data_IF_460999373164
#
_entry.id   IF_460999373164
#
_cell.length_a   1.000
_cell.length_b   1.000
_cell.length_c   1.000
_cell.angle_alpha   90.00
_cell.angle_beta   90.00
_cell.angle_gamma   90.00
#
_symmetry.space_group_name_H-M   'P 1'
#
loop_
_entity.id
_entity.type
_entity.pdbx_description
1 polymer ?
#
# COMPACT_ATOMS: atom_id res chain seq x y z
N UNK A 1 -11.84 -19.47 8.59
CA UNK A 1 -10.97 -20.57 9.25
C UNK A 1 -9.97 -20.57 10.20
N UNK A 2 -10.10 -21.41 11.55
CA UNK A 2 -9.37 -21.10 12.26
C UNK A 2 -8.13 -22.35 11.93
N UNK A 3 -7.02 -21.60 12.47
CA UNK A 3 -5.34 -22.00 12.15
C UNK A 3 -5.99 -23.07 12.84
N UNK A 4 -5.34 -24.72 12.25
CA UNK A 4 -5.00 -25.13 13.01
C UNK A 4 -3.36 -25.74 14.03
N UNK A 5 -3.04 -24.56 13.05
CA UNK A 5 -1.49 -24.21 13.86
C UNK A 5 -1.12 -23.83 15.06
N UNK A 6 -0.59 -24.17 16.06
CA UNK A 6 -0.60 -22.93 17.25
C UNK A 6 1.62 -22.84 17.52
N UNK A 7 1.57 -21.66 17.94
CA UNK A 7 2.94 -21.36 18.13
C UNK A 7 3.85 -20.84 16.84
N UNK A 8 4.70 -21.34 16.84
CA UNK A 8 5.87 -20.93 15.93
C UNK A 8 5.70 -21.36 14.44
N UNK A 9 5.19 -22.41 14.50
CA UNK A 9 4.16 -23.04 13.39
C UNK A 9 3.19 -22.00 12.79
N UNK A 10 2.21 -21.78 13.88
CA UNK A 10 1.09 -20.32 13.10
C UNK A 10 2.17 -19.41 12.14
N UNK A 11 3.04 -18.52 12.81
CA UNK A 11 3.93 -17.50 12.17
C UNK A 11 4.47 -17.97 11.15
N UNK A 12 5.18 -18.89 11.48
CA UNK A 12 5.93 -19.63 9.49
C UNK A 12 4.51 -19.75 8.33
N UNK A 13 3.49 -20.36 9.30
CA UNK A 13 2.68 -20.11 7.95
C UNK A 13 1.67 -19.15 7.63
N UNK A 14 2.18 -18.17 8.56
CA UNK A 14 1.44 -16.31 8.47
C UNK A 14 2.63 -16.05 7.62
N UNK A 15 3.78 -15.82 7.74
CA UNK A 15 4.57 -15.32 6.47
C UNK A 15 4.58 -16.05 5.24
N UNK A 16 4.22 -17.98 5.28
CA UNK A 16 3.71 -18.23 3.86
C UNK A 16 2.63 -18.00 3.26
N UNK A 17 1.55 -17.46 3.75
CA UNK A 17 0.78 -17.06 3.43
C UNK A 17 0.94 -15.63 3.34
N UNK A 18 1.56 -14.79 4.01
CA UNK A 18 1.48 -13.35 3.06
C UNK A 18 2.52 -13.08 2.06
N UNK A 19 3.25 -13.88 1.60
CA UNK A 19 4.57 -14.73 0.70
C UNK A 19 3.03 -14.84 -0.76
N UNK A 20 2.51 -15.81 -0.46
CA UNK A 20 1.45 -15.93 -1.20
C UNK A 20 0.75 -14.94 -1.92
N UNK A 21 0.24 -14.22 -0.94
CA UNK A 21 -0.84 -13.08 -1.24
C UNK A 21 0.48 -11.83 -1.98
N UNK A 22 1.69 -11.80 -1.55
CA UNK A 22 2.52 -10.58 -2.07
C UNK A 22 2.33 -11.66 -3.96
N UNK A 23 2.86 -12.47 -4.39
CA UNK A 23 2.69 -12.99 -5.65
C UNK A 23 1.31 -13.22 -6.54
N UNK A 24 0.11 -13.49 -5.62
CA UNK A 24 -1.17 -13.40 -6.41
C UNK A 24 -0.76 -12.10 -6.50
N UNK A 25 -0.86 -10.95 -6.27
CA UNK A 25 -1.26 -9.70 -6.02
C UNK A 25 -0.19 -8.67 -7.03
N UNK A 26 1.07 -9.29 -7.21
CA UNK A 26 2.09 -8.75 -7.72
C UNK A 26 1.85 -9.56 -9.74
N UNK A 27 0.94 -10.64 -9.48
CA UNK A 27 0.72 -11.35 -10.71
C UNK A 27 -0.51 -10.56 -11.26
N UNK A 28 -1.19 -10.15 -10.54
CA UNK A 28 -2.63 -9.91 -10.87
C UNK A 28 -2.58 -8.32 -11.00
N UNK A 29 -2.02 -7.64 -10.48
CA UNK A 29 -2.76 -6.26 -10.42
C UNK A 29 -1.52 -5.38 -10.82
N UNK A 30 -2.08 -4.79 -11.66
CA UNK A 30 -0.58 -3.57 -12.82
C UNK A 30 -0.90 -2.68 -11.58
N UNK A 31 -1.79 -1.74 -11.13
CA UNK A 31 -1.55 -1.03 -10.10
C UNK A 31 -0.91 -0.97 -8.65
N UNK A 32 -0.85 -2.30 -8.54
CA UNK A 32 0.31 -2.48 -7.55
C UNK A 32 1.51 -2.66 -7.46
N UNK A 33 1.79 -3.18 -9.17
CA UNK A 33 3.20 -3.14 -9.57
C UNK A 33 3.48 -1.67 -9.69
N UNK A 34 2.68 -0.98 -10.20
CA UNK A 34 2.99 0.48 -10.61
C UNK A 34 3.61 1.30 -8.93
N UNK A 35 2.67 1.39 -7.99
CA UNK A 35 3.10 1.25 -6.83
C UNK A 35 4.28 1.29 -6.29
N UNK A 36 4.51 0.03 -6.51
CA UNK A 36 5.90 -0.89 -5.90
C UNK A 36 6.99 0.42 -6.24
N UNK A 37 6.79 0.38 -8.16
CA UNK A 37 7.75 1.32 -9.01
C UNK A 37 8.02 2.67 -8.63
N UNK A 38 6.64 3.46 -8.11
CA UNK A 38 6.78 4.69 -7.46
C UNK A 38 7.43 4.73 -6.50
N UNK A 39 7.19 3.53 -5.36
CA UNK A 39 7.91 3.50 -3.95
C UNK A 39 9.12 3.20 -3.92
N UNK A 40 9.85 2.64 -5.54
CA UNK A 40 10.72 2.32 -5.51
C UNK A 40 11.80 3.58 -6.37
N UNK A 41 11.51 4.10 -7.02
CA UNK A 41 11.71 5.56 -7.82
C UNK A 41 12.09 6.99 -6.57
N UNK A 42 10.90 6.60 -5.86
CA UNK A 42 11.09 7.85 -4.52
C UNK A 42 12.46 7.23 -3.46
N UNK A 43 12.21 5.94 -3.03
CA UNK A 43 13.38 5.48 -2.10
C UNK A 43 14.66 6.14 -2.88
N UNK A 44 14.95 5.59 -4.36
CA UNK A 44 16.30 5.51 -5.13
C UNK A 44 16.25 7.55 -4.41
N UNK A 45 15.36 8.11 -4.65
CA UNK A 45 15.49 9.66 -5.15
C UNK A 45 16.01 10.53 -3.34
N UNK A 46 15.38 9.54 -2.15
CA UNK A 46 16.12 9.91 -1.31
C UNK A 46 16.97 9.25 -0.44
N UNK A 47 17.89 8.49 -1.61
CA UNK A 47 19.10 8.18 -1.16
C UNK A 47 20.02 9.32 -1.64
N UNK A 48 19.92 10.41 -2.49
CA UNK A 48 20.39 11.48 -3.36
C UNK A 48 19.82 12.84 -2.52
N UNK A 49 19.22 13.12 -1.42
CA UNK A 49 18.78 14.02 -0.53
C UNK A 49 19.47 14.23 0.84
N UNK A 50 19.88 15.36 0.98
CA UNK A 50 19.95 15.54 3.00
C UNK A 50 18.58 15.86 3.09
N UNK A 51 18.39 14.60 4.23
CA UNK A 51 17.09 14.58 5.03
C UNK A 51 16.92 14.27 6.48
N UNK A 52 16.26 15.46 7.29
CA UNK A 52 16.30 14.81 8.40
C UNK A 52 15.91 13.31 8.70
N UNK A 53 16.26 12.81 9.63
CA UNK A 53 15.86 11.06 9.98
C UNK A 53 14.26 11.05 10.74
N UNK A 54 14.13 11.87 11.22
CA UNK A 54 12.69 11.63 11.73
C UNK A 54 11.83 11.75 10.55
N UNK A 55 11.75 12.81 9.46
CA UNK A 55 11.18 13.29 8.07
C UNK A 55 11.21 11.95 7.15
N UNK A 56 12.62 11.35 7.33
CA UNK A 56 13.27 10.28 6.41
C UNK A 56 12.27 9.07 6.51
N UNK A 57 12.19 8.91 8.17
CA UNK A 57 11.15 7.90 8.78
C UNK A 57 9.45 8.16 8.29
N UNK A 58 8.98 9.15 8.35
CA UNK A 58 7.48 9.36 8.08
C UNK A 58 7.37 9.39 6.44
N UNK A 59 8.60 9.54 5.65
CA UNK A 59 8.34 9.60 4.14
C UNK A 59 8.01 8.20 4.22
N UNK A 60 9.15 7.19 4.31
CA UNK A 60 9.44 6.39 4.17
C UNK A 60 7.88 4.63 4.84
N UNK A 61 6.96 5.52 5.60
CA UNK A 61 6.26 5.23 6.53
C UNK A 61 5.27 4.94 4.88
N UNK A 62 4.58 6.72 5.03
CA UNK A 62 3.85 7.08 3.82
C UNK A 62 3.54 6.16 2.29
N UNK A 63 5.25 5.80 1.78
CA UNK A 63 5.73 5.00 0.67
C UNK A 63 4.50 3.67 1.04
N UNK A 64 5.36 2.76 2.83
CA UNK A 64 4.65 1.59 2.69
C UNK A 64 2.94 1.92 3.08
N UNK A 65 2.41 3.05 3.51
CA UNK A 65 1.16 3.54 3.84
C UNK A 65 0.28 3.19 2.85
N UNK A 66 1.01 4.11 0.78
CA UNK A 66 0.46 3.58 0.16
C UNK A 66 0.40 2.11 -0.38
N UNK A 67 1.26 1.49 -0.56
CA UNK A 67 1.25 0.04 -0.75
C UNK A 67 0.32 -0.99 0.01
N UNK A 68 -0.10 -0.83 1.36
CA UNK A 68 -0.89 -0.80 2.28
C UNK A 68 -2.18 -1.15 1.62
N UNK A 69 -2.69 0.60 1.36
CA UNK A 69 -3.86 0.99 0.63
C UNK A 69 -4.30 0.44 -0.16
N UNK A 70 -3.68 0.25 -1.64
CA UNK A 70 -3.33 -0.86 -2.42
C UNK A 70 -3.88 -2.18 -2.40
N UNK A 71 -2.90 -2.72 -1.51
CA UNK A 71 -3.42 -4.17 -1.03
C UNK A 71 -5.07 -4.23 -0.16
N UNK A 72 -5.45 -3.08 0.86
CA UNK A 72 -6.53 -3.29 1.36
C UNK A 72 -8.11 -2.82 -0.11
N UNK A 73 -7.43 -2.48 -0.91
CA UNK A 73 -8.69 -1.83 -2.36
C UNK A 73 -8.14 -3.48 -3.05
N UNK A 74 -7.40 -3.63 -2.98
CA UNK A 74 -7.53 -4.69 -3.83
C UNK A 74 -8.27 -5.98 -3.24
N UNK A 75 -8.24 -6.01 -2.02
CA UNK A 75 -9.19 -6.93 -1.26
C UNK A 75 -10.55 -7.11 -1.10
N UNK A 76 -10.83 -5.71 -1.41
CA UNK A 76 -12.18 -5.33 -1.17
C UNK A 76 -12.58 -5.80 -2.61
N UNK A 77 -11.86 -5.28 -4.12
CA UNK A 77 -12.36 -5.68 -5.44
C UNK A 77 -12.43 -7.14 -5.36
N UNK A 78 -11.50 -8.25 -4.92
CA UNK A 78 -11.57 -9.56 -4.89
C UNK A 78 -12.88 -9.87 -4.26
N UNK A 79 -12.92 -9.79 -2.99
CA UNK A 79 -14.39 -9.75 -2.56
C UNK A 79 -15.72 -9.91 -2.99
N UNK A 80 -15.91 -8.39 -3.20
CA UNK A 80 -17.01 -7.83 -4.54
C UNK A 80 -16.69 -9.18 -5.71
N UNK A 81 -16.14 -9.00 -6.83
CA UNK A 81 -16.15 -9.53 -7.19
C UNK A 81 -16.51 -11.18 -7.41
N UNK A 82 -16.51 -11.66 -6.05
CA UNK A 82 -16.59 -13.11 -5.96
C UNK A 82 -18.07 -12.96 -5.38
N UNK A 83 -18.60 -12.04 -5.35
CA UNK A 83 -20.18 -11.97 -5.16
C UNK A 83 -21.02 -12.15 -5.99
N UNK A 84 -20.28 -11.56 -7.12
CA UNK A 84 -21.06 -11.51 -8.42
C UNK A 84 -20.33 -10.08 -9.13
N UNK A 85 -20.45 -10.69 -10.57
CA UNK A 85 -20.37 -9.87 -12.04
C UNK A 85 -21.52 -8.40 -12.06
N UNK A 86 -22.58 -8.71 -11.43
CA UNK A 86 -23.69 -7.67 -11.96
C UNK A 86 -23.93 -6.25 -10.65
N UNK A 87 -24.46 -5.28 -11.64
CA UNK A 87 -24.25 -4.42 -10.65
C UNK A 87 -25.17 -4.10 -9.73
N UNK A 88 -24.81 -4.14 -8.41
CA UNK A 88 -25.20 -3.38 -7.34
C UNK A 88 -24.69 -1.87 -6.39
N UNK A 89 -25.22 -1.27 -6.19
CA UNK A 89 -25.16 -0.41 -5.26
C UNK A 89 -24.18 -0.06 -4.02
N UNK A 90 -24.31 -1.14 -3.42
CA UNK A 90 -23.60 -1.43 -2.28
C UNK A 90 -22.07 -2.11 -2.69
N UNK A 91 -21.89 -2.50 -3.85
CA UNK A 91 -20.56 -2.84 -4.63
C UNK A 91 -20.28 -2.13 -5.21
N UNK A 92 -20.45 -1.12 -5.62
CA UNK A 92 -20.07 0.10 -6.03
C UNK A 92 -18.96 1.14 -5.45
N UNK A 93 -20.42 1.10 -4.43
CA UNK A 93 -19.74 2.05 -3.17
C UNK A 93 -19.00 1.65 -2.09
N UNK A 94 -18.65 0.35 -2.32
CA UNK A 94 -17.41 -0.36 -1.22
C UNK A 94 -16.01 0.00 -2.31
N UNK A 95 -16.68 -0.62 -3.84
CA UNK A 95 -15.23 -0.22 -4.52
C UNK A 95 -14.58 1.15 -4.90
N UNK A 96 -15.81 2.26 -5.02
CA UNK A 96 -15.42 3.56 -4.40
C UNK A 96 -14.66 4.19 -3.58
N UNK A 97 -14.84 3.41 -1.96
CA UNK A 97 -14.47 3.50 -1.16
C UNK A 97 -12.86 2.84 -1.00
N UNK A 98 -12.60 1.83 -1.29
CA UNK A 98 -11.45 1.57 -1.59
C UNK A 98 -10.51 2.07 -2.46
N UNK A 99 -10.87 2.67 -3.28
CA UNK A 99 -10.51 3.75 -4.65
C UNK A 99 -10.11 5.46 -3.71
N UNK A 100 -10.71 5.48 -3.02
CA UNK A 100 -10.24 7.00 -2.07
C UNK A 100 -9.12 6.66 -0.92
N UNK A 101 -9.56 5.30 -0.51
CA UNK A 101 -8.12 5.19 0.44
C UNK A 101 -6.93 5.23 0.23
N UNK A 102 -6.97 4.51 -1.51
CA UNK A 102 -5.96 4.79 -2.62
C UNK A 102 -5.12 6.36 -2.52
N UNK A 103 -6.48 7.36 -2.68
CA UNK A 103 -6.24 8.51 -3.46
C UNK A 103 -5.73 9.10 -2.70
N UNK A 104 -6.16 9.15 -0.86
CA UNK A 104 -6.05 9.36 0.61
C UNK A 104 -3.89 9.29 0.85
N UNK A 105 -4.25 8.03 0.82
CA UNK A 105 -2.58 7.43 0.52
C UNK A 105 -1.86 8.51 -0.23
N UNK A 106 -1.74 8.90 -1.38
CA UNK A 106 -1.26 9.62 -1.99
C UNK A 106 -1.23 11.33 -1.77
N UNK A 107 -2.64 11.57 -1.52
CA UNK A 107 -2.43 13.36 -0.63
C UNK A 107 -1.99 13.18 0.20
N UNK A 108 -1.77 12.10 1.36
CA UNK A 108 -0.86 12.36 2.55
C UNK A 108 0.44 12.45 2.27
N UNK A 109 1.26 11.25 1.09
CA UNK A 109 2.53 11.41 0.96
C UNK A 109 3.01 12.54 0.18
N UNK A 110 2.28 13.23 -0.47
CA UNK A 110 2.56 14.17 -1.60
C UNK A 110 2.11 15.76 -0.14
N UNK A 111 1.73 15.75 0.45
CA UNK A 111 1.23 16.70 1.28
C UNK A 111 2.71 17.13 2.57
N UNK A 112 3.24 15.62 2.83
CA UNK A 112 4.39 15.46 3.66
C UNK A 112 5.51 15.67 2.88
N UNK A 113 5.69 15.45 1.71
CA UNK A 113 6.81 15.69 0.84
C UNK A 113 7.13 17.67 0.95
N UNK A 114 5.95 17.99 0.07
CA UNK A 114 5.61 19.39 0.15
C UNK A 114 6.21 20.30 1.00
N UNK A 115 5.50 19.99 2.34
CA UNK A 115 5.77 20.53 3.62
C UNK A 115 7.30 20.60 3.99
N UNK A 116 8.02 19.55 3.79
CA UNK A 116 8.76 19.08 3.72
C UNK A 116 9.99 19.98 3.41
N UNK A 117 9.65 20.02 1.65
CA UNK A 117 10.45 20.67 1.05
C UNK A 117 10.50 22.15 1.06
N UNK A 118 9.12 23.04 1.31
CA UNK A 118 9.25 24.14 1.71
C UNK A 118 9.75 24.48 3.19
N UNK A 119 9.55 23.93 4.25
CA UNK A 119 10.12 24.09 5.33
C UNK A 119 11.68 23.42 5.80
N UNK A 120 12.07 23.53 4.46
CA UNK A 120 13.93 23.23 3.91
C UNK A 120 14.22 21.77 5.31
N UNK A 121 13.60 20.88 5.04
CA UNK A 121 13.79 19.06 5.75
C UNK A 121 14.60 18.29 4.96
N UNK A 122 13.82 18.79 3.54
CA UNK A 122 14.87 18.09 1.96
C UNK A 122 15.74 19.32 1.67
N UNK A 123 16.96 19.12 1.24
CA UNK A 123 18.23 19.53 0.48
C UNK A 123 18.47 19.06 -0.44
N UNK A 124 18.99 19.07 -1.50
CA UNK A 124 19.70 18.94 -2.78
C UNK A 124 20.67 19.25 -2.72
#
# INVERSE_FOLDING_TARGET
MKSEYKGIKRIMKAFSYSFDGFKSVFKSESAFRQDLLFCFLCGIGLCFVKINPVMLAIICFLLFFILFAELVNTAIEVIIDRIGEEYHPLSKKAKDIGSLLVLLSFVCFFMVVIIALIGGMIEF
#
